data_IF_224262971514
#
_entry.id   IF_224262971514
#
_cell.length_a   1.000
_cell.length_b   1.000
_cell.length_c   1.000
_cell.angle_alpha   90.00
_cell.angle_beta   90.00
_cell.angle_gamma   90.00
#
_symmetry.space_group_name_H-M   'P 1'
#
loop_
_entity.id
_entity.type
_entity.pdbx_description
1 polymer ?
#
# COMPACT_ATOMS: atom_id res chain seq x y z
N UNK A 1 -9.31 29.29 -5.14
CA UNK A 1 -9.89 28.19 -5.79
C UNK A 1 -9.50 26.92 -6.44
N UNK A 2 -8.91 25.99 -5.04
CA UNK A 2 -7.67 24.93 -5.64
C UNK A 2 -8.42 23.64 -5.30
N UNK A 3 -9.70 23.47 -4.19
CA UNK A 3 -9.69 22.51 -3.23
C UNK A 3 -11.17 22.05 -3.81
N UNK A 4 -11.93 22.65 -4.88
CA UNK A 4 -12.75 21.95 -5.19
C UNK A 4 -13.07 21.32 -5.99
N UNK A 5 -11.55 20.19 -6.32
CA UNK A 5 -11.42 19.22 -7.30
C UNK A 5 -11.93 17.93 -6.63
N UNK A 6 -13.01 16.72 -6.58
CA UNK A 6 -13.16 15.65 -5.90
C UNK A 6 -12.32 15.14 -5.97
N UNK A 7 -10.71 14.83 -6.49
CA UNK A 7 -9.58 14.29 -6.66
C UNK A 7 -8.71 14.54 -5.41
N UNK A 8 -8.40 15.78 -5.04
CA UNK A 8 -7.58 16.03 -3.70
C UNK A 8 -7.62 15.23 -2.72
N UNK A 9 -9.42 15.00 -2.49
CA UNK A 9 -9.58 14.13 -1.15
C UNK A 9 -8.53 12.86 -0.98
N UNK A 10 -9.10 12.03 -2.04
CA UNK A 10 -8.83 10.60 -2.40
C UNK A 10 -7.28 10.81 -2.59
N UNK A 11 -6.09 11.85 -2.78
CA UNK A 11 -5.22 12.12 -2.90
C UNK A 11 -4.64 12.14 -1.95
N UNK A 12 -4.81 13.38 -0.82
CA UNK A 12 -4.68 13.25 0.57
C UNK A 12 -4.83 12.15 1.23
N UNK A 13 -5.85 11.44 1.15
CA UNK A 13 -6.55 10.21 2.08
C UNK A 13 -5.14 9.19 1.81
N UNK A 14 -5.09 8.91 0.26
CA UNK A 14 -4.38 7.87 -0.25
C UNK A 14 -2.91 7.52 0.19
N UNK A 15 -2.29 9.11 0.32
CA UNK A 15 -1.12 9.98 0.47
C UNK A 15 -0.82 9.60 2.47
N UNK A 16 -1.49 9.64 2.99
CA UNK A 16 -1.47 9.31 4.51
C UNK A 16 -1.44 8.20 4.72
N UNK A 17 -2.48 7.43 4.67
CA UNK A 17 -2.75 6.06 4.09
C UNK A 17 -1.00 4.94 3.81
N UNK A 18 -0.30 5.45 2.73
CA UNK A 18 0.81 5.01 2.06
C UNK A 18 2.04 5.33 3.32
N UNK A 19 1.96 6.59 4.23
CA UNK A 19 2.76 6.87 5.11
C UNK A 19 2.49 6.45 6.13
N UNK A 20 1.58 6.17 6.38
CA UNK A 20 1.17 5.27 7.96
C UNK A 20 2.00 4.05 7.55
N UNK A 21 0.92 2.72 6.79
CA UNK A 21 1.78 2.04 6.08
C UNK A 21 3.40 2.05 6.09
N UNK A 22 3.88 3.15 5.71
CA UNK A 22 5.28 2.98 5.58
C UNK A 22 5.89 3.26 6.94
N UNK A 23 5.43 3.52 8.44
CA UNK A 23 5.71 4.36 9.65
C UNK A 23 5.41 2.57 10.13
N UNK A 24 4.56 2.21 10.26
CA UNK A 24 4.62 0.49 10.56
C UNK A 24 5.33 -0.11 10.25
N UNK A 25 5.68 -0.36 9.03
CA UNK A 25 6.78 -1.55 8.39
C UNK A 25 8.13 -0.66 8.91
N UNK A 26 8.54 0.77 8.95
CA UNK A 26 9.77 1.40 9.37
C UNK A 26 10.03 0.78 11.02
N UNK A 27 8.90 1.10 11.85
CA UNK A 27 9.14 1.02 13.23
C UNK A 27 8.75 -0.54 13.73
N UNK A 28 8.60 -1.59 12.88
CA UNK A 28 8.71 -2.88 13.39
C UNK A 28 7.70 -2.89 14.48
N UNK A 29 6.36 -2.10 14.83
CA UNK A 29 5.45 -2.02 15.42
C UNK A 29 4.90 -3.59 15.86
N UNK A 30 4.35 -4.36 14.88
CA UNK A 30 3.69 -5.24 14.43
C UNK A 30 5.14 -6.64 14.56
N UNK A 31 6.57 -6.33 13.96
CA UNK A 31 7.40 -7.22 14.25
C UNK A 31 7.94 -7.45 15.88
N UNK A 32 7.81 -6.01 16.58
CA UNK A 32 7.88 -6.12 18.44
C UNK A 32 6.57 -7.20 18.54
N UNK A 33 5.68 -7.47 18.03
CA UNK A 33 4.80 -8.18 18.71
C UNK A 33 5.02 -9.75 18.26
N UNK A 34 5.65 -10.11 17.18
CA UNK A 34 6.03 -11.56 16.70
C UNK A 34 7.37 -11.79 16.28
N UNK A 35 8.32 -11.37 17.30
CA UNK A 35 9.35 -11.41 17.41
C UNK A 35 10.43 -12.70 16.90
N UNK A 36 9.92 -14.03 17.25
CA UNK A 36 10.54 -15.42 16.55
C UNK A 36 9.98 -16.16 15.37
N UNK A 37 9.18 -15.44 14.89
CA UNK A 37 8.43 -16.42 13.65
C UNK A 37 9.01 -16.41 12.16
N UNK A 38 9.98 -15.20 12.35
CA UNK A 38 10.67 -14.71 10.74
C UNK A 38 11.47 -14.59 10.60
N UNK A 39 12.67 -15.06 9.44
CA UNK A 39 13.52 -14.00 9.32
C UNK A 39 14.13 -12.69 8.83
N UNK A 40 13.78 -11.71 9.74
CA UNK A 40 13.36 -10.42 10.15
C UNK A 40 14.14 -9.87 8.51
N UNK A 41 15.16 -10.16 8.01
CA UNK A 41 15.98 -9.84 7.09
C UNK A 41 15.42 -9.86 5.81
N UNK A 42 14.73 -10.90 5.33
CA UNK A 42 13.76 -11.04 3.79
C UNK A 42 12.66 -10.06 4.63
N UNK A 43 11.92 -10.27 5.39
CA UNK A 43 10.94 -8.96 5.61
C UNK A 43 11.26 -7.37 5.82
N UNK A 44 12.08 -7.33 6.05
CA UNK A 44 12.54 -5.86 6.10
C UNK A 44 12.74 -5.43 4.24
N UNK A 45 13.50 -6.69 3.43
CA UNK A 45 13.74 -6.52 2.03
C UNK A 45 12.17 -6.01 1.29
N UNK A 46 11.54 -7.34 1.71
CA UNK A 46 10.37 -7.13 0.93
C UNK A 46 9.55 -5.16 1.46
N UNK A 47 9.45 -5.48 2.86
CA UNK A 47 8.39 -4.29 3.25
C UNK A 47 9.40 -3.16 2.57
N UNK A 48 10.59 -2.76 2.54
CA UNK A 48 11.52 -1.76 1.73
C UNK A 48 10.59 -1.46 0.50
N UNK A 49 10.61 -2.78 -0.44
CA UNK A 49 10.26 -2.64 -1.77
C UNK A 49 8.87 -1.92 -2.04
N UNK A 50 8.18 -3.20 -1.09
CA UNK A 50 6.41 -2.53 -0.92
C UNK A 50 6.44 -0.81 -0.52
N UNK A 51 7.17 -0.14 0.06
CA UNK A 51 7.12 1.05 0.44
C UNK A 51 7.82 1.76 -0.31
N UNK A 52 8.89 1.66 -1.62
CA UNK A 52 9.18 2.34 -2.44
C UNK A 52 7.81 2.24 -3.51
N UNK A 53 7.99 0.96 -3.96
CA UNK A 53 6.50 0.91 -5.05
C UNK A 53 5.48 1.50 -4.56
N UNK A 54 4.88 1.85 -3.46
CA UNK A 54 4.02 2.74 -3.21
C UNK A 54 4.34 4.26 -3.32
N UNK A 55 5.15 4.35 -2.69
CA UNK A 55 5.61 6.18 -3.01
C UNK A 55 6.18 6.27 -4.54
N UNK A 56 6.40 5.59 -5.52
CA UNK A 56 6.48 5.68 -7.33
C UNK A 56 4.75 5.39 -7.13
N UNK A 57 3.97 4.71 -7.26
CA UNK A 57 2.31 4.79 -7.64
C UNK A 57 2.09 6.33 -6.74
N UNK A 58 2.22 6.69 -5.41
CA UNK A 58 1.65 8.35 -5.21
C UNK A 58 2.64 9.41 -6.41
N UNK A 59 3.61 9.10 -6.84
CA UNK A 59 4.51 10.20 -7.36
C UNK A 59 3.56 10.33 -8.99
N UNK A 60 3.35 9.26 -9.30
CA UNK A 60 2.93 8.92 -11.04
C UNK A 60 1.62 9.02 -10.73
N UNK A 61 0.69 8.85 -9.97
CA UNK A 61 -0.41 9.32 -9.39
C UNK A 61 -0.74 10.92 -9.82
N UNK A 62 0.11 11.64 -8.69
CA UNK A 62 0.00 13.29 -8.75
C UNK A 62 0.83 13.45 -9.86
N UNK A 63 1.58 13.42 -10.64
CA UNK A 63 1.99 13.62 -12.19
C UNK A 63 0.87 13.45 -12.97
N UNK A 64 -0.09 11.99 -12.83
CA UNK A 64 -1.03 11.99 -14.03
C UNK A 64 -2.00 12.95 -13.34
N UNK A 65 -2.37 13.54 -12.58
CA UNK A 65 -3.25 14.29 -12.13
C UNK A 65 -3.16 15.69 -12.54
N UNK A 66 -2.01 16.11 -12.01
CA UNK A 66 -1.85 17.57 -12.39
C UNK A 66 -1.46 17.57 -13.90
N UNK A 67 -1.30 16.65 -14.95
CA UNK A 67 -1.38 16.89 -16.42
C UNK A 67 -2.18 16.22 -17.32
N UNK A 68 -3.25 15.25 -17.04
CA UNK A 68 -4.38 14.79 -17.49
C UNK A 68 -5.84 14.81 -17.01
N UNK A 69 -5.77 15.01 -15.74
CA UNK A 69 -6.70 14.49 -14.72
C UNK A 69 -7.51 15.87 -14.28
N UNK A 70 -7.79 17.08 -15.34
CA UNK A 70 -7.98 18.03 -14.77
C UNK A 70 -9.55 18.02 -14.78
N UNK A 71 -10.12 16.92 -15.40
CA UNK A 71 -11.81 17.08 -15.68
C UNK A 71 -12.58 15.96 -15.39
N UNK A 72 -11.68 14.81 -14.89
CA UNK A 72 -12.30 13.26 -14.31
C UNK A 72 -13.43 13.53 -12.84
N UNK A 73 -14.42 13.53 -13.19
CA UNK A 73 -15.30 12.94 -11.85
C UNK A 73 -15.41 12.15 -11.15
N UNK A 74 -14.20 11.89 -9.89
CA UNK A 74 -13.93 10.92 -9.47
C UNK A 74 -15.41 10.21 -8.58
N UNK A 75 -15.72 9.16 -8.87
CA UNK A 75 -16.94 7.83 -8.28
C UNK A 75 -16.54 7.02 -7.47
N UNK A 76 -17.01 6.25 -7.04
CA UNK A 76 -17.03 5.32 -6.30
C UNK A 76 -16.40 3.91 -6.68
N UNK A 77 -16.43 4.05 -7.81
CA UNK A 77 -15.55 2.41 -8.90
C UNK A 77 -13.78 3.55 -9.25
N UNK A 78 -13.87 4.63 -9.37
CA UNK A 78 -12.35 5.35 -9.24
C UNK A 78 -11.47 5.33 -7.85
N UNK A 79 -12.45 4.76 -6.88
CA UNK A 79 -11.73 5.38 -5.45
C UNK A 79 -11.45 3.68 -5.21
N UNK A 80 -12.53 3.04 -5.49
CA UNK A 80 -12.16 0.79 -5.29
C UNK A 80 -10.81 0.90 -6.16
N UNK A 81 -10.73 1.24 -7.07
CA UNK A 81 -9.35 1.15 -8.22
C UNK A 81 -7.89 1.79 -7.41
N UNK A 82 -8.14 2.97 -6.73
CA UNK A 82 -7.06 3.44 -6.41
C UNK A 82 -6.73 3.05 -4.79
N UNK A 83 -7.26 2.83 -4.22
CA UNK A 83 -7.56 2.34 -2.84
C UNK A 83 -7.27 0.57 -2.56
N UNK A 84 -7.72 0.07 -3.41
CA UNK A 84 -7.88 -1.47 -3.15
C UNK A 84 -7.42 -2.09 -4.50
N UNK A 85 -7.63 -1.97 -5.72
CA UNK A 85 -6.82 -2.77 -6.63
C UNK A 85 -5.34 -2.77 -7.52
N UNK A 86 -4.94 -1.41 -7.05
CA UNK A 86 -3.50 -0.58 -7.45
C UNK A 86 -2.39 -1.12 -6.47
N UNK A 87 -3.44 -0.97 -5.17
CA UNK A 87 -2.49 -0.97 -4.40
C UNK A 87 -1.87 -2.50 -4.06
N UNK A 88 -3.05 -3.77 -4.49
CA UNK A 88 -3.05 -4.96 -4.50
C UNK A 88 -2.27 -5.59 -5.63
N UNK A 89 -2.38 -5.33 -6.63
CA UNK A 89 -1.65 -5.18 -8.08
C UNK A 89 -0.45 -4.99 -7.61
N UNK A 90 0.44 -3.77 -7.07
CA UNK A 90 1.34 -3.31 -6.52
C UNK A 90 2.02 -4.85 -5.56
N UNK A 91 1.31 -4.92 -4.84
CA UNK A 91 1.83 -6.00 -3.85
C UNK A 91 1.90 -7.52 -4.18
N UNK A 92 1.25 -8.13 -5.60
CA UNK A 92 1.65 -9.10 -6.17
C UNK A 92 2.56 -9.07 -6.97
N UNK A 93 2.79 -7.89 -7.53
CA UNK A 93 3.79 -7.76 -8.17
C UNK A 93 5.42 -8.00 -7.78
N UNK A 94 5.24 -6.93 -6.45
CA UNK A 94 6.52 -6.81 -5.07
C UNK A 94 6.61 -8.15 -4.78
N UNK A 95 5.92 -8.85 -4.41
CA UNK A 95 5.74 -10.61 -4.05
C UNK A 95 6.36 -11.43 -4.96
N UNK A 96 5.79 -11.33 -6.39
CA UNK A 96 6.22 -12.09 -7.23
C UNK A 96 8.10 -11.85 -7.48
N UNK A 97 8.21 -11.02 -7.37
CA UNK A 97 10.19 -10.40 -7.68
C UNK A 97 10.88 -10.97 -6.56
N UNK A 98 10.53 -10.90 -5.25
CA UNK A 98 10.80 -11.10 -3.78
C UNK A 98 10.58 -12.57 -3.76
N UNK A 99 9.69 -13.44 -3.80
CA UNK A 99 9.56 -14.41 -3.66
C UNK A 99 10.31 -15.53 -4.24
N UNK A 100 10.78 -15.19 -5.76
CA UNK A 100 11.81 -15.44 -6.31
C UNK A 100 13.34 -15.55 -5.94
N UNK A 101 13.81 -14.35 -5.17
CA UNK A 101 14.97 -14.52 -4.37
C UNK A 101 14.41 -15.49 -3.37
N UNK A 102 13.54 -15.71 -2.63
CA UNK A 102 13.12 -17.11 -1.84
C UNK A 102 13.52 -18.56 -2.62
N UNK A 103 13.04 -18.39 -3.93
CA UNK A 103 13.30 -19.86 -4.95
C UNK A 103 15.10 -19.56 -4.69
N UNK A 104 15.85 -18.85 -4.34
CA UNK A 104 17.24 -19.18 -4.93
C UNK A 104 17.76 -19.92 -3.40
N UNK A 105 17.08 -19.46 -2.13
CA UNK A 105 17.31 -20.17 -0.95
C UNK A 105 17.07 -21.71 -1.01
N UNK A 106 16.52 -22.66 -2.29
CA UNK A 106 15.82 -23.86 -2.77
C UNK A 106 16.61 -24.69 -1.81
N UNK A 107 18.08 -24.81 -0.99
CA UNK A 107 19.00 -25.86 -0.78
C UNK A 107 18.16 -26.50 0.49
N UNK A 108 17.28 -25.80 1.13
CA UNK A 108 16.48 -26.05 2.52
C UNK A 108 15.21 -25.72 1.95
N UNK A 109 14.60 -27.12 1.91
CA UNK A 109 12.91 -27.04 2.19
C UNK A 109 12.13 -25.84 2.23
N UNK A 110 11.45 -25.44 1.43
CA UNK A 110 10.32 -24.14 1.66
C UNK A 110 9.33 -24.71 3.00
N UNK A 111 9.87 -23.55 3.96
CA UNK A 111 9.16 -24.30 5.06
C UNK A 111 7.87 -23.19 5.00
N UNK A 112 7.14 -24.04 6.05
CA UNK A 112 5.50 -23.62 6.29
C UNK A 112 5.54 -21.91 6.51
N UNK A 113 6.60 -21.26 7.06
CA UNK A 113 6.68 -20.11 7.80
C UNK A 113 6.29 -19.22 6.63
N UNK A 114 7.15 -19.95 5.35
CA UNK A 114 7.60 -18.83 3.77
C UNK A 114 5.83 -18.60 3.57
N UNK A 115 5.06 -19.69 3.78
CA UNK A 115 3.32 -19.69 2.85
C UNK A 115 2.84 -18.76 3.85
N UNK A 116 3.16 -18.69 5.57
CA UNK A 116 2.01 -17.39 6.44
C UNK A 116 2.56 -16.50 6.45
N UNK A 117 4.09 -16.22 6.16
CA UNK A 117 4.37 -15.52 5.66
C UNK A 117 4.07 -14.31 4.26
N UNK A 118 3.53 -15.05 3.57
CA UNK A 118 2.99 -15.06 2.33
C UNK A 118 2.07 -14.14 2.45
N UNK A 119 1.00 -15.02 3.47
CA UNK A 119 -0.83 -14.36 3.25
C UNK A 119 -0.17 -12.97 4.17
N UNK A 120 0.47 -13.16 5.30
CA UNK A 120 0.39 -11.85 5.94
C UNK A 120 0.72 -10.73 5.20
N UNK A 121 2.06 -10.55 4.49
CA UNK A 121 1.98 -9.00 3.47
C UNK A 121 0.98 -9.14 2.39
N UNK A 122 0.32 -10.06 2.15
CA UNK A 122 -0.86 -9.85 1.10
C UNK A 122 -1.85 -9.49 1.89
N UNK A 123 -2.33 -9.66 3.25
CA UNK A 123 -3.05 -9.17 3.75
C UNK A 123 -2.81 -7.66 4.20
N UNK A 124 -1.60 -7.52 4.90
CA UNK A 124 -1.26 -6.31 5.67
C UNK A 124 -0.60 -5.14 4.95
N UNK A 125 -1.59 -5.24 3.38
CA UNK A 125 -1.88 -4.07 2.44
C UNK A 125 -2.78 -3.70 2.48
N UNK A 126 -3.86 -4.52 3.27
CA UNK A 126 -4.90 -3.87 3.44
C UNK A 126 -5.10 -2.42 4.28
N UNK A 127 -4.17 -2.32 5.06
CA UNK A 127 -4.46 -1.42 6.02
C UNK A 127 -4.22 0.53 5.28
N UNK A 128 -3.73 -0.02 3.81
CA UNK A 128 -3.90 1.27 2.80
C UNK A 128 -5.56 1.28 2.29
N UNK A 129 -6.27 0.66 2.11
CA UNK A 129 -7.37 0.51 1.82
C UNK A 129 -8.35 1.00 3.08
N UNK A 130 -8.16 0.30 4.06
CA UNK A 130 -9.11 0.48 5.39
C UNK A 130 -9.08 2.27 5.58
N UNK A 131 -7.65 2.62 5.65
CA UNK A 131 -6.95 3.92 6.00
C UNK A 131 -7.80 5.04 5.50
N UNK A 132 -6.95 4.54 3.41
CA UNK A 132 -7.85 5.77 2.88
C UNK A 132 -9.46 6.19 2.49
N UNK A 133 -10.28 4.94 2.75
CA UNK A 133 -11.66 4.85 2.82
C UNK A 133 -12.00 5.82 3.72
N UNK A 134 -11.81 5.69 5.26
CA UNK A 134 -12.24 6.16 6.35
C UNK A 134 -11.87 7.57 6.26
N UNK A 135 -10.58 7.96 5.79
CA UNK A 135 -10.09 9.50 5.48
C UNK A 135 -11.15 10.13 4.46
N UNK A 136 -11.00 9.57 3.40
CA UNK A 136 -12.03 10.06 2.32
C UNK A 136 -13.63 10.27 2.38
N UNK A 137 -13.91 9.39 3.74
CA UNK A 137 -15.27 9.60 3.92
C UNK A 137 -15.30 10.87 5.12
N UNK A 138 -14.28 10.48 5.96
CA UNK A 138 -14.36 12.17 6.61
C UNK A 138 -13.95 13.21 6.34
N UNK A 139 -13.10 13.11 5.06
CA UNK A 139 -12.84 14.54 4.83
C UNK A 139 -14.22 14.77 3.57
N UNK A 140 -14.60 13.66 3.14
CA UNK A 140 -15.83 14.46 1.86
C UNK A 140 -16.82 14.85 2.73
N UNK A 141 -16.90 14.15 3.87
CA UNK A 141 -18.31 14.84 4.78
C UNK A 141 -18.09 16.02 5.28
N UNK A 142 -16.86 16.72 5.42
CA UNK A 142 -16.66 17.52 6.26
C UNK A 142 -16.55 19.00 5.52
N UNK A 143 -16.28 18.51 3.74
CA UNK A 143 -16.43 19.58 2.70
C UNK A 143 -17.80 19.70 2.38
N UNK A 144 -18.54 18.82 2.53
CA UNK A 144 -20.48 19.14 2.29
C UNK A 144 -21.60 20.31 3.41
N UNK A 145 -20.52 20.12 4.59
CA UNK A 145 -21.08 21.15 5.35
C UNK A 145 -20.51 22.46 5.31
#
# INVERSE_FOLDING_TARGET
MLIKSNFFIPLISLFISIVLFYLETVHEYFFKLYPHSVNSKIVIEIQKLLSYSFFCYLILLTLATTFFIKNVKFNKKHRFILYFVIPYIINIIVWYFNGYQAINYRNNSVMISDFLFTSYILHFVFVIPIIAYILDYTFSFKIQK
#
